data_IF_327166069251
#
_entry.id   IF_327166069251
#
_cell.length_a   1.000
_cell.length_b   1.000
_cell.length_c   1.000
_cell.angle_alpha   90.00
_cell.angle_beta   90.00
_cell.angle_gamma   90.00
#
_symmetry.space_group_name_H-M   'P 1'
#
loop_
_entity.id
_entity.type
_entity.pdbx_description
1 polymer ?
#
# COMPACT_ATOMS: atom_id res chain seq x y z
N UNK A 1 -7.21 -8.74 8.51
CA UNK A 1 -5.67 -8.86 7.99
C UNK A 1 -5.03 -9.89 8.22
N UNK A 2 -5.26 -11.40 7.30
CA UNK A 2 -3.91 -12.33 6.88
C UNK A 2 -3.16 -11.96 6.45
N UNK A 3 -1.76 -11.98 6.35
CA UNK A 3 -0.98 -11.95 5.45
C UNK A 3 -0.42 -12.48 3.99
N UNK A 4 -0.66 -11.96 2.72
CA UNK A 4 -0.95 -12.68 1.37
C UNK A 4 1.05 -13.12 1.18
N UNK A 5 1.57 -14.24 1.85
CA UNK A 5 3.12 -14.01 1.73
C UNK A 5 3.52 -15.13 0.73
N UNK A 6 3.00 -15.37 -0.57
CA UNK A 6 3.52 -16.24 -1.61
C UNK A 6 3.77 -15.51 -2.98
N UNK A 7 4.58 -14.44 -3.24
CA UNK A 7 4.35 -14.09 -4.51
C UNK A 7 5.81 -12.92 -5.01
N UNK A 8 6.28 -12.50 -4.15
CA UNK A 8 7.26 -11.28 -4.26
C UNK A 8 8.76 -11.75 -4.53
N UNK A 9 9.12 -12.95 -5.62
CA UNK A 9 10.31 -12.98 -5.97
C UNK A 9 11.04 -12.29 -6.84
N UNK A 10 12.48 -11.26 -6.21
CA UNK A 10 13.37 -11.44 -6.89
C UNK A 10 13.71 -9.72 -7.78
N UNK A 11 12.94 -9.07 -8.08
CA UNK A 11 13.10 -7.38 -8.04
C UNK A 11 12.95 -6.33 -6.93
N UNK A 12 14.55 -5.78 -6.91
CA UNK A 12 14.50 -4.52 -5.72
C UNK A 12 13.82 -4.94 -4.76
N UNK A 13 13.54 -6.12 -3.77
CA UNK A 13 13.74 -6.17 -2.29
C UNK A 13 12.83 -5.13 -1.93
N UNK A 14 11.55 -5.37 -1.50
CA UNK A 14 10.50 -4.55 -0.69
C UNK A 14 11.07 -4.95 0.62
N UNK A 15 11.82 -4.24 1.23
CA UNK A 15 12.26 -5.06 2.81
C UNK A 15 11.42 -4.46 3.75
N UNK A 16 10.35 -3.54 3.33
CA UNK A 16 9.50 -3.83 4.37
C UNK A 16 7.99 -3.71 3.88
N UNK A 17 7.33 -4.16 4.29
CA UNK A 17 5.62 -4.65 4.06
C UNK A 17 4.96 -3.40 4.14
N UNK A 18 5.23 -2.37 4.92
CA UNK A 18 4.61 -1.01 5.48
C UNK A 18 4.60 -0.20 4.18
N UNK A 19 5.55 0.02 3.41
CA UNK A 19 5.71 0.78 2.59
C UNK A 19 4.96 0.46 0.76
N UNK A 20 5.08 -0.73 0.99
CA UNK A 20 4.50 -1.35 -0.73
C UNK A 20 3.01 -0.51 -0.71
N UNK A 21 1.84 -0.39 0.38
CA UNK A 21 0.70 -0.24 -0.19
C UNK A 21 0.93 1.95 -0.62
N UNK A 22 1.86 2.47 -0.15
CA UNK A 22 2.06 3.62 -0.34
C UNK A 22 2.70 4.20 -1.77
N UNK A 23 3.69 3.18 -1.65
CA UNK A 23 4.03 2.74 -3.55
C UNK A 23 3.00 2.57 -4.13
N UNK A 24 1.95 1.58 -4.25
CA UNK A 24 1.02 1.64 -5.04
C UNK A 24 0.30 2.74 -5.03
N UNK A 25 -0.24 3.30 -3.89
CA UNK A 25 -1.14 4.54 -3.90
C UNK A 25 -0.64 5.44 -5.01
N UNK A 26 0.82 5.28 -4.92
CA UNK A 26 1.85 6.87 -5.58
C UNK A 26 1.65 6.93 -6.44
N UNK A 27 1.91 5.33 -7.39
CA UNK A 27 1.74 4.71 -8.61
C UNK A 27 0.57 4.91 -9.43
N UNK A 28 -0.42 5.42 -8.99
CA UNK A 28 -2.02 5.67 -9.14
C UNK A 28 -2.58 7.00 -9.06
N UNK A 29 -1.50 7.63 -9.18
CA UNK A 29 -1.24 8.77 -8.83
C UNK A 29 -2.22 9.60 -7.59
N UNK A 30 -2.41 8.55 -6.15
CA UNK A 30 -3.09 9.15 -5.59
C UNK A 30 -2.43 9.88 -3.99
N UNK A 31 -2.97 10.93 -3.53
CA UNK A 31 -2.20 11.50 -2.47
C UNK A 31 -2.56 10.35 -1.28
N UNK A 32 -1.03 10.47 -0.26
CA UNK A 32 -1.15 9.57 0.42
C UNK A 32 -0.97 10.19 1.81
N UNK A 33 -1.42 9.94 2.62
CA UNK A 33 -1.11 10.23 4.15
C UNK A 33 -1.18 9.26 5.35
N UNK A 34 0.34 8.95 5.59
CA UNK A 34 0.50 7.63 6.73
C UNK A 34 0.21 8.09 8.05
N UNK A 35 -0.55 7.49 8.83
CA UNK A 35 -0.69 7.87 10.45
C UNK A 35 0.06 7.72 10.87
N UNK A 36 1.29 7.10 10.94
CA UNK A 36 2.43 6.41 11.75
C UNK A 36 2.85 7.59 12.91
N UNK A 37 3.26 7.75 14.04
CA UNK A 37 3.79 8.67 15.06
C UNK A 37 5.20 8.20 15.40
N UNK A 38 5.63 6.94 14.81
CA UNK A 38 6.96 6.41 15.51
C UNK A 38 8.11 6.95 14.27
N UNK A 39 9.17 7.48 14.59
CA UNK A 39 9.96 8.24 14.02
C UNK A 39 10.21 7.31 13.02
N UNK A 40 10.99 6.29 13.05
CA UNK A 40 11.59 5.40 12.64
C UNK A 40 10.80 5.06 11.14
N UNK A 41 9.32 4.78 11.51
CA UNK A 41 8.53 4.62 10.71
C UNK A 41 8.24 5.30 9.50
N UNK A 42 8.03 6.84 9.86
CA UNK A 42 8.02 8.17 8.95
C UNK A 42 9.66 8.50 8.42
N UNK A 43 10.45 8.08 8.94
CA UNK A 43 11.68 8.36 7.96
C UNK A 43 11.81 6.85 6.69
N UNK A 44 11.00 5.61 7.46
CA UNK A 44 10.54 4.60 6.04
C UNK A 44 9.86 4.69 5.29
N UNK A 45 8.50 5.53 5.80
CA UNK A 45 7.76 5.61 4.38
C UNK A 45 8.12 7.13 3.51
N UNK A 46 9.02 7.81 4.15
CA UNK A 46 9.38 9.15 3.56
C UNK A 46 10.52 8.70 1.94
N UNK A 47 11.13 7.27 2.26
CA UNK A 47 12.01 6.54 1.77
C UNK A 47 11.18 5.96 0.47
N UNK A 48 9.86 5.36 0.65
CA UNK A 48 9.04 5.33 -0.28
C UNK A 48 9.59 5.95 -1.68
N UNK A 49 9.30 7.43 -1.32
CA UNK A 49 9.12 8.75 -2.62
C UNK A 49 10.29 8.29 -3.44
N UNK A 50 11.64 7.79 -3.29
CA UNK A 50 12.54 7.13 -4.22
C UNK A 50 12.73 5.47 -5.12
N UNK A 51 11.37 5.14 -4.88
CA UNK A 51 11.31 3.61 -5.49
C UNK A 51 10.08 3.82 -6.38
N UNK A 52 10.40 2.98 -7.11
CA UNK A 52 9.49 2.99 -8.17
C UNK A 52 9.15 1.23 -8.11
N UNK A 53 7.44 0.92 -8.75
CA UNK A 53 6.99 -0.31 -8.62
C UNK A 53 6.91 -0.45 -10.74
N UNK A 54 7.03 -1.88 -11.36
CA UNK A 54 7.10 -1.81 -12.31
C UNK A 54 5.65 -2.26 -12.62
N UNK A 55 5.18 -2.31 -13.88
CA UNK A 55 4.10 -2.77 -14.10
C UNK A 55 3.24 -3.96 -13.84
N UNK A 56 4.53 -4.79 -13.67
CA UNK A 56 4.07 -5.97 -13.10
C UNK A 56 3.68 -6.28 -11.43
N UNK A 57 4.40 -5.45 -10.91
CA UNK A 57 4.39 -5.08 -9.31
C UNK A 57 2.90 -4.46 -8.97
N UNK A 58 2.89 -3.60 -9.87
CA UNK A 58 1.37 -3.03 -9.84
C UNK A 58 0.50 -3.81 -9.99
N UNK A 59 0.19 -4.33 -10.84
CA UNK A 59 -0.87 -5.82 -11.66
C UNK A 59 -1.09 -6.03 -10.95
N UNK A 60 0.09 -6.82 -10.09
CA UNK A 60 -0.06 -7.85 -9.15
C UNK A 60 -0.83 -7.26 -7.23
N UNK A 61 -0.47 -6.06 -7.02
CA UNK A 61 -1.15 -5.62 -6.02
C UNK A 61 -2.88 -5.10 -6.21
N UNK A 62 -2.78 -4.73 -7.25
CA UNK A 62 -4.64 -4.40 -8.01
C UNK A 62 -5.32 -5.82 -7.62
N UNK A 63 -4.45 -6.91 -8.22
CA UNK A 63 -5.48 -8.33 -8.00
C UNK A 63 -5.40 -8.53 -6.17
N UNK A 64 -4.92 -8.00 -5.41
CA UNK A 64 -5.43 -8.31 -4.03
C UNK A 64 -6.66 -7.78 -3.87
N UNK A 65 -7.41 -6.27 -4.40
CA UNK A 65 -8.33 -6.29 -4.10
C UNK A 65 -9.51 -7.58 -3.79
N UNK A 66 -9.83 -6.85 -2.43
CA UNK A 66 -11.16 -7.89 -2.07
C UNK A 66 -12.47 -7.35 -1.43
N UNK A 67 -12.79 -6.11 -2.27
CA UNK A 67 -13.73 -5.09 -2.30
C UNK A 67 -14.06 -5.12 -0.78
N UNK A 68 -13.04 -5.33 0.51
CA UNK A 68 -13.26 -5.16 2.27
C UNK A 68 -13.18 -3.09 2.52
N UNK A 69 -14.14 -2.82 2.90
CA UNK A 69 -14.23 -1.22 3.22
C UNK A 69 -14.03 -0.98 4.66
N UNK A 70 -13.27 -0.80 4.99
CA UNK A 70 -12.87 -0.30 6.38
C UNK A 70 -13.52 0.06 7.06
N UNK A 71 -13.82 1.30 6.85
CA UNK A 71 -14.48 2.46 7.28
C UNK A 71 -15.90 2.74 6.70
N UNK A 72 -17.10 1.66 7.60
CA UNK A 72 -18.26 2.28 7.23
C UNK A 72 -18.86 2.18 8.69
N UNK A 73 -19.25 4.04 8.91
CA UNK A 73 -19.87 4.17 10.36
C UNK A 73 -21.38 4.18 10.25
N UNK A 74 -21.68 4.36 11.14
CA UNK A 74 -23.71 4.74 11.04
C UNK A 74 -24.36 5.77 10.25
N UNK A 75 -23.60 7.14 10.11
CA UNK A 75 -23.78 8.14 9.27
C UNK A 75 -23.08 7.90 7.70
N UNK A 76 -22.48 6.79 7.25
CA UNK A 76 -21.94 6.67 6.02
C UNK A 76 -22.97 6.69 4.79
N UNK A 77 -23.17 7.37 3.61
CA UNK A 77 -24.39 7.28 2.71
C UNK A 77 -23.87 5.83 2.22
N UNK A 78 -25.19 5.67 1.67
CA UNK A 78 -25.32 4.18 0.66
C UNK A 78 -23.64 4.35 -0.30
N UNK A 79 -23.24 3.91 -0.33
CA UNK A 79 -21.99 3.56 -1.52
C UNK A 79 -22.74 2.11 -2.28
N UNK A 80 -21.93 2.57 -3.44
CA UNK A 80 -22.81 1.81 -4.95
C UNK A 80 -21.98 0.48 -4.30
#
# INVERSE_FOLDING_TARGET
MKLVQTGLSKKATIKTFAIAPLKWELAHGLVTIPSSTKRKNLETNFKALGLTLDAEDVAYIDALDCGDRQATPDFAPEWD
#
